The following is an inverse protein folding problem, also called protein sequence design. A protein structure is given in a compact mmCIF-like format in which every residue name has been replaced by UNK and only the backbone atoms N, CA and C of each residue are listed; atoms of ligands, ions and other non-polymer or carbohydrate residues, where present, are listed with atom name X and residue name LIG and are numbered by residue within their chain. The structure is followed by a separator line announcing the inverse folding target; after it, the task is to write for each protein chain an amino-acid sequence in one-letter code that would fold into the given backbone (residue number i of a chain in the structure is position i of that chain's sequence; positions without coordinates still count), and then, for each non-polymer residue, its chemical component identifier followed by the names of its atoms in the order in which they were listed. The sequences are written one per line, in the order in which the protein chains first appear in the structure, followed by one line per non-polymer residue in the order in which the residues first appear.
data_IF_046957205100
#
_entry.id   IF_046957205100
#
_cell.length_a   1.000
_cell.length_b   1.000
_cell.length_c   1.000
_cell.angle_alpha   90.00
_cell.angle_beta   90.00
_cell.angle_gamma   90.00
#
_symmetry.space_group_name_H-M   'P 1'
#
loop_
_entity.id
_entity.type
_entity.pdbx_description
1 polymer ?
#
# COMPACT_ATOMS: atom_id res chain seq x y z
N UNK A 1 -26.89 -7.33 1.35
CA UNK A 1 -25.61 -6.28 1.22
C UNK A 1 -25.57 -5.04 1.34
N UNK A 2 -25.00 -4.55 2.02
CA UNK A 2 -25.26 -2.96 2.12
C UNK A 2 -25.35 -2.18 1.08
N UNK A 3 -25.81 -1.30 0.58
CA UNK A 3 -26.14 -0.52 -0.67
C UNK A 3 -24.69 0.76 -1.23
N UNK A 4 -23.85 -0.67 -1.37
CA UNK A 4 -22.31 0.57 -1.63
C UNK A 4 -22.93 1.10 -2.89
N UNK A 5 -22.96 2.48 -3.04
CA UNK A 5 -23.10 3.31 -4.19
C UNK A 5 -21.46 3.69 -4.80
N UNK A 6 -21.28 3.16 -5.76
CA UNK A 6 -19.88 3.38 -6.62
C UNK A 6 -20.23 4.18 -7.71
N UNK A 7 -19.41 5.17 -7.65
CA UNK A 7 -19.00 6.41 -8.46
C UNK A 7 -17.73 6.18 -9.46
N UNK A 8 -17.79 6.76 -10.82
CA UNK A 8 -16.82 6.98 -11.63
C UNK A 8 -16.87 8.60 -12.04
N UNK A 9 -15.83 9.25 -11.95
CA UNK A 9 -15.55 10.14 -12.08
C UNK A 9 -14.26 10.84 -13.46
N UNK A 10 -14.48 10.97 -14.71
CA UNK A 10 -13.26 10.99 -15.52
C UNK A 10 -13.92 12.07 -16.34
N UNK A 11 -12.52 12.58 -16.39
CA UNK A 11 -12.50 13.98 -16.72
C UNK A 11 -12.44 14.26 -18.33
N UNK A 12 -13.06 14.42 -18.75
CA UNK A 12 -13.62 14.34 -20.44
C UNK A 12 -12.62 14.68 -21.28
N UNK A 13 -11.41 15.76 -20.91
CA UNK A 13 -10.40 16.40 -21.23
C UNK A 13 -8.98 15.44 -21.88
N UNK A 14 -8.55 15.44 -22.90
CA UNK A 14 -7.07 14.55 -23.09
C UNK A 14 -6.41 14.99 -22.00
N UNK A 15 -5.91 13.86 -21.45
CA UNK A 15 -4.88 14.19 -19.92
C UNK A 15 -5.38 14.15 -18.34
N UNK A 16 -6.69 13.67 -18.77
CA UNK A 16 -7.74 13.88 -17.34
C UNK A 16 -6.87 12.19 -16.50
N UNK A 17 -7.56 12.17 -15.11
CA UNK A 17 -7.35 10.72 -14.38
C UNK A 17 -8.77 10.54 -14.00
N UNK A 18 -8.40 9.02 -14.45
CA UNK A 18 -9.96 8.45 -13.99
C UNK A 18 -10.27 8.04 -12.66
N UNK A 19 -11.30 8.64 -12.19
CA UNK A 19 -11.41 8.06 -10.77
C UNK A 19 -12.62 7.25 -10.53
N UNK A 20 -12.32 6.06 -9.31
CA UNK A 20 -13.46 5.21 -9.05
C UNK A 20 -13.75 5.40 -7.37
N UNK A 21 -14.78 5.37 -7.00
CA UNK A 21 -15.46 5.66 -5.65
C UNK A 21 -16.24 4.62 -5.02
N UNK A 22 -16.28 3.75 -4.37
CA UNK A 22 -17.35 3.18 -3.01
C UNK A 22 -17.52 4.46 -2.27
N UNK A 23 -18.80 4.54 -1.90
CA UNK A 23 -19.22 5.82 -0.76
C UNK A 23 -20.31 4.79 -0.22
N UNK A 24 -19.94 5.27 0.99
CA UNK A 24 -21.10 4.69 2.47
C UNK A 24 -22.37 5.76 2.37
N UNK A 25 -23.51 5.18 3.22
CA UNK A 25 -24.57 5.96 3.18
C UNK A 25 -24.60 7.24 3.72
N UNK A 26 -24.00 8.64 3.30
CA UNK A 26 -23.93 10.08 3.43
C UNK A 26 -22.39 10.63 2.91
N UNK A 27 -21.99 9.71 1.84
CA UNK A 27 -21.07 10.01 0.74
C UNK A 27 -19.99 10.38 1.03
N UNK A 28 -19.55 9.34 2.22
CA UNK A 28 -17.97 8.95 2.92
C UNK A 28 -17.41 7.99 1.86
N UNK A 29 -16.34 8.34 1.50
CA UNK A 29 -15.43 7.72 0.35
C UNK A 29 -15.03 6.10 1.19
N UNK A 30 -15.05 5.06 0.90
CA UNK A 30 -14.79 3.99 1.56
C UNK A 30 -13.41 3.16 0.83
N UNK A 31 -13.58 3.45 -0.53
CA UNK A 31 -12.67 2.74 -1.60
C UNK A 31 -12.17 3.71 -2.48
N UNK A 32 -11.25 3.93 -3.18
CA UNK A 32 -10.97 4.65 -4.73
C UNK A 32 -9.89 3.91 -5.21
N UNK A 33 -9.87 3.77 -6.30
CA UNK A 33 -8.76 3.91 -7.49
C UNK A 33 -8.70 4.72 -8.81
N UNK A 34 -7.83 5.18 -8.37
CA UNK A 34 -7.62 6.48 -9.27
C UNK A 34 -6.40 6.24 -10.55
N UNK A 35 -6.49 6.09 -11.74
CA UNK A 35 -6.05 5.99 -12.93
C UNK A 35 -5.35 7.09 -13.35
N UNK A 36 -4.21 7.75 -13.35
CA UNK A 36 -3.36 8.36 -14.24
C UNK A 36 -3.55 8.51 -15.60
N UNK A 37 -3.32 9.72 -16.07
CA UNK A 37 -3.64 10.00 -17.66
C UNK A 37 -3.05 8.76 -18.71
N UNK A 38 -1.46 8.19 -18.13
CA UNK A 38 -0.33 7.34 -19.01
C UNK A 38 -1.15 5.96 -19.02
N UNK A 39 -2.18 5.83 -18.04
CA UNK A 39 -3.22 4.51 -17.98
C UNK A 39 -2.65 3.78 -16.69
N UNK A 40 -1.56 4.42 -15.94
CA UNK A 40 -0.87 3.98 -14.45
C UNK A 40 -2.02 4.03 -13.42
N UNK A 41 -2.00 3.11 -12.65
CA UNK A 41 -2.75 3.44 -11.61
C UNK A 41 -2.04 3.95 -10.21
N UNK A 42 -2.60 5.50 -9.94
CA UNK A 42 -1.73 6.26 -8.88
C UNK A 42 -2.49 5.97 -7.45
N UNK A 43 -3.61 5.67 -7.50
CA UNK A 43 -3.90 4.86 -6.15
C UNK A 43 -4.99 3.78 -6.38
N UNK A 44 -4.97 3.28 -5.13
CA UNK A 44 -5.97 2.42 -4.45
C UNK A 44 -6.25 1.70 -3.44
N UNK A 45 -7.02 2.94 -2.93
CA UNK A 45 -6.83 3.28 -1.39
C UNK A 45 -8.38 3.20 -0.54
N UNK A 46 -8.32 2.55 0.42
CA UNK A 46 -9.28 2.24 1.23
C UNK A 46 -9.01 2.56 2.89
N UNK A 47 -10.21 3.47 3.07
CA UNK A 47 -10.50 3.92 4.37
C UNK A 47 -10.62 3.03 5.97
N UNK A 48 -10.99 1.82 5.32
CA UNK A 48 -10.65 0.74 6.36
C UNK A 48 -9.36 0.25 6.75
N UNK A 49 -9.22 0.54 5.96
CA UNK A 49 -7.53 -0.76 5.53
C UNK A 49 -6.40 0.44 6.55
N UNK A 50 -7.04 2.21 6.03
CA UNK A 50 -6.17 2.98 6.83
C UNK A 50 -6.24 3.05 8.23
N UNK A 51 -7.64 3.06 8.52
CA UNK A 51 -8.05 3.33 10.14
C UNK A 51 -7.24 1.82 10.84
N UNK A 52 -7.26 0.88 10.05
CA UNK A 52 -6.62 -0.44 10.68
C UNK A 52 -5.68 -0.31 11.07
N UNK A 53 -4.64 0.19 10.14
CA UNK A 53 -3.43 0.55 10.00
C UNK A 53 -2.74 1.47 10.97
N UNK A 54 -3.50 2.56 11.30
CA UNK A 54 -3.43 3.57 11.89
C UNK A 54 -3.79 2.73 13.82
N UNK A 55 -4.33 2.11 13.79
CA UNK A 55 -5.04 1.79 15.25
C UNK A 55 -3.57 0.85 15.30
N UNK A 56 -3.15 -0.28 14.53
CA UNK A 56 -2.02 -1.16 15.10
C UNK A 56 -0.79 -0.09 15.04
N UNK A 57 -0.22 0.57 14.02
CA UNK A 57 0.74 0.79 14.03
C UNK A 57 1.14 2.82 13.96
N UNK A 58 -0.30 3.33 14.41
CA UNK A 58 0.10 4.84 14.68
C UNK A 58 0.09 5.25 13.24
N UNK A 59 0.16 6.90 12.83
CA UNK A 59 0.59 7.05 11.47
C UNK A 59 1.82 7.36 10.84
N UNK A 60 3.01 5.99 11.54
CA UNK A 60 3.21 5.28 10.67
C UNK A 60 3.15 5.11 9.81
N UNK A 61 1.97 3.77 10.16
CA UNK A 61 1.25 2.53 9.75
C UNK A 61 0.31 2.96 8.29
N UNK A 62 -0.24 4.40 8.79
CA UNK A 62 -0.91 5.36 7.41
C UNK A 62 -0.03 5.77 6.55
N UNK A 63 1.36 6.23 6.57
CA UNK A 63 2.44 6.72 5.92
C UNK A 63 2.74 5.49 5.01
N UNK A 64 2.75 4.34 5.79
CA UNK A 64 3.14 3.36 4.88
C UNK A 64 1.94 2.63 3.70
N UNK A 65 0.59 2.85 4.51
CA UNK A 65 -0.12 2.49 3.81
C UNK A 65 -0.18 3.06 2.45
N UNK A 66 -0.04 4.76 2.33
CA UNK A 66 -0.35 5.83 1.21
C UNK A 66 0.48 5.45 0.29
N UNK A 67 2.24 5.06 1.19
CA UNK A 67 3.34 5.04 -0.29
C UNK A 67 2.98 3.52 -1.25
N UNK A 68 2.28 2.72 -0.31
CA UNK A 68 1.85 1.57 -1.43
C UNK A 68 0.86 1.85 -2.16
N UNK A 69 -0.14 2.19 -1.44
CA UNK A 69 -1.65 2.46 -2.38
C UNK A 69 -2.12 4.06 -2.59
N UNK A 70 -1.07 4.40 -2.37
CA UNK A 70 -1.61 5.89 -2.38
C UNK A 70 -2.09 6.75 -1.73
N UNK A 71 -2.39 8.41 -1.55
CA UNK A 71 -3.10 8.85 -0.48
C UNK A 71 -4.48 9.23 -1.28
N UNK A 72 -5.34 9.53 -0.44
CA UNK A 72 -6.55 9.35 -0.44
C UNK A 72 -7.49 10.77 -1.22
N UNK A 73 -7.25 10.73 -3.00
CA UNK A 73 -8.35 12.08 -3.50
C UNK A 73 -8.96 12.45 -2.64
N UNK A 74 -8.87 13.97 -2.90
CA UNK A 74 -10.56 14.68 -2.90
C UNK A 74 -11.29 13.85 -3.43
N UNK A 75 -12.71 13.80 -2.78
CA UNK A 75 -13.86 13.07 -3.61
C UNK A 75 -14.46 14.57 -4.52
N UNK A 76 -14.72 14.33 -5.75
CA UNK A 76 -15.87 15.22 -5.91
C UNK A 76 -16.59 15.78 -5.26
N UNK A 77 -16.58 17.16 -4.28
CA UNK A 77 -17.04 17.90 -3.91
C UNK A 77 -18.12 17.83 -4.57
N UNK A 78 -19.38 18.29 -3.16
CA UNK A 78 -20.75 18.28 -3.81
C UNK A 78 -20.95 18.40 -5.19
N UNK A 79 -22.08 18.26 -5.44
CA UNK A 79 -22.34 18.81 -6.94
C UNK A 79 -22.70 20.72 -6.51
N UNK A 80 -22.55 21.47 -6.52
CA UNK A 80 -22.95 22.91 -6.74
C UNK A 80 -24.10 22.80 -7.20
N UNK A 81 -25.12 23.70 -6.72
CA UNK A 81 -26.52 23.76 -7.41
C UNK A 81 -26.24 23.72 -8.69
N UNK A 82 -27.27 23.33 -9.48
CA UNK A 82 -27.29 23.27 -11.12
C UNK A 82 -26.84 24.23 -11.57
N UNK A 83 -25.35 24.05 -12.40
CA UNK A 83 -25.33 25.05 -13.18
C UNK A 83 -23.62 25.09 -13.64
N UNK A 84 -22.80 24.17 -12.71
CA UNK A 84 -21.54 23.86 -13.22
C UNK A 84 -21.21 23.08 -13.99
N UNK A 85 -21.09 22.75 -15.50
CA UNK A 85 -20.68 21.78 -16.12
C UNK A 85 -19.88 20.61 -15.45
N UNK A 86 -20.50 19.95 -14.24
CA UNK A 86 -19.68 19.00 -14.17
C UNK A 86 -19.84 17.80 -15.04
N UNK A 87 -19.00 17.13 -15.50
CA UNK A 87 -19.01 15.53 -16.21
C UNK A 87 -19.96 15.05 -15.50
N UNK A 88 -20.79 14.37 -16.56
CA UNK A 88 -21.66 13.15 -15.63
C UNK A 88 -20.44 11.93 -14.63
N UNK A 89 -20.42 11.96 -13.63
CA UNK A 89 -20.32 10.68 -12.76
C UNK A 89 -21.44 9.51 -13.30
N UNK A 90 -20.49 8.60 -14.01
CA UNK A 90 -21.13 7.23 -14.05
C UNK A 90 -21.62 6.25 -13.26
N UNK A 91 -22.67 5.60 -12.98
CA UNK A 91 -22.85 4.72 -11.84
C UNK A 91 -22.24 2.78 -12.65
N UNK A 92 -20.87 2.56 -11.69
CA UNK A 92 -20.77 1.34 -12.26
C UNK A 92 -21.17 -0.22 -11.47
N UNK A 93 -21.34 -0.76 -12.15
CA UNK A 93 -21.87 -2.14 -11.00
C UNK A 93 -20.72 -2.49 -10.21
N UNK A 94 -21.00 -2.89 -9.12
CA UNK A 94 -20.46 -3.66 -8.07
C UNK A 94 -18.77 -4.08 -8.43
N UNK A 95 -18.85 -5.42 -10.37
CA UNK A 95 -18.05 -6.08 -10.33
C UNK A 95 -17.23 -5.33 -10.93
N UNK A 96 -17.54 -4.34 -12.28
CA UNK A 96 -16.77 -3.46 -12.52
C UNK A 96 -15.84 -2.78 -11.47
N UNK A 97 -16.23 -2.38 -10.78
CA UNK A 97 -15.16 -1.74 -9.34
C UNK A 97 -14.19 -2.53 -8.81
N UNK A 98 -15.22 -3.87 -8.27
CA UNK A 98 -14.20 -5.02 -7.98
C UNK A 98 -13.26 -5.12 -9.09
N UNK A 99 -13.12 -5.39 -10.06
CA UNK A 99 -12.06 -5.94 -10.76
C UNK A 99 -11.02 -4.68 -11.40
N UNK A 100 -11.53 -3.49 -11.03
CA UNK A 100 -10.80 -2.19 -11.40
C UNK A 100 -10.21 -2.30 -9.99
N UNK A 101 -10.69 -2.47 -8.91
CA UNK A 101 -10.33 -2.48 -7.64
C UNK A 101 -9.00 -3.04 -7.03
N UNK A 102 -9.11 -4.78 -7.59
CA UNK A 102 -8.28 -5.75 -7.81
C UNK A 102 -7.10 -5.38 -8.66
N UNK A 103 -7.14 -5.04 -9.65
CA UNK A 103 -6.20 -4.59 -10.63
C UNK A 103 -5.43 -3.10 -10.11
N UNK A 104 -6.23 -2.11 -9.40
CA UNK A 104 -5.53 -1.41 -8.76
C UNK A 104 -4.44 -1.38 -7.80
N UNK A 105 -4.69 -2.34 -6.59
CA UNK A 105 -4.41 -2.60 -5.87
C UNK A 105 -2.91 -3.44 -6.21
N UNK A 106 -3.31 -4.63 -6.79
CA UNK A 106 -1.60 -5.46 -7.46
C UNK A 106 -0.78 -4.12 -8.26
N UNK A 107 -1.28 -3.35 -9.31
CA UNK A 107 -0.17 -2.20 -9.92
C UNK A 107 0.13 -1.48 -9.06
N UNK A 108 -0.53 -1.36 -8.07
CA UNK A 108 0.10 -0.33 -7.21
C UNK A 108 1.29 -0.95 -6.43
N UNK A 109 0.80 -2.49 -5.81
CA UNK A 109 1.66 -3.18 -5.03
C UNK A 109 3.03 -3.69 -5.68
N UNK A 110 2.98 -3.71 -6.50
CA UNK A 110 4.13 -3.89 -7.62
C UNK A 110 4.89 -2.80 -8.21
N UNK A 111 4.21 -1.74 -8.27
CA UNK A 111 5.21 0.18 -8.64
C UNK A 111 5.66 0.21 -7.57
N UNK A 112 7.47 0.84 -7.92
CA UNK A 112 8.39 1.28 -6.99
C UNK A 112 7.37 2.36 -6.31
N UNK A 113 7.93 2.90 -4.98
CA UNK A 113 7.64 3.88 -4.39
C UNK A 113 8.67 4.78 -3.90
N UNK A 114 9.13 6.05 -4.46
CA UNK A 114 10.21 6.83 -3.96
C UNK A 114 10.22 7.88 -2.82
N UNK A 115 8.56 7.85 -2.57
CA UNK A 115 8.28 8.93 -1.31
C UNK A 115 7.56 8.05 -0.13
N UNK A 116 7.34 8.69 1.26
CA UNK A 116 6.45 7.77 2.01
C UNK A 116 8.28 7.47 3.35
N UNK A 117 8.05 7.11 4.31
CA UNK A 117 8.50 7.22 5.86
C UNK A 117 9.92 6.04 5.76
N UNK A 118 9.87 5.29 4.80
CA UNK A 118 11.07 4.16 3.89
C UNK A 118 10.88 4.20 2.34
N UNK A 119 11.20 4.65 1.64
CA UNK A 119 11.10 4.31 0.51
C UNK A 119 11.83 3.30 0.00
N UNK A 120 11.55 2.92 -1.45
CA UNK A 120 12.62 1.75 -1.90
C UNK A 120 14.27 2.42 -1.91
N UNK A 121 14.96 1.53 -1.76
CA UNK A 121 16.57 1.60 -1.74
C UNK A 121 16.85 2.48 -0.35
N UNK A 122 16.33 2.72 0.22
CA UNK A 122 16.41 3.28 1.95
C UNK A 122 17.27 2.39 2.80
N UNK A 123 18.73 2.51 2.98
CA UNK A 123 19.70 1.90 4.12
C UNK A 123 19.00 2.21 5.17
N UNK A 124 18.85 1.28 5.90
CA UNK A 124 18.28 1.47 7.42
C UNK A 124 19.14 -0.03 8.35
N UNK A 125 19.52 0.71 9.72
CA UNK A 125 20.29 -0.30 10.55
C UNK A 125 19.62 -1.17 10.85
N UNK A 126 19.88 -2.66 11.34
CA UNK A 126 18.85 -3.24 12.42
C UNK A 126 19.20 -4.33 12.86
N UNK A 127 18.88 -5.01 14.17
CA UNK A 127 19.16 -6.12 14.48
C UNK A 127 18.15 -7.54 14.08
N UNK A 128 18.84 -8.52 13.83
CA UNK A 128 18.23 -10.00 13.60
C UNK A 128 17.37 -9.93 14.87
N UNK A 129 16.25 -10.32 14.97
CA UNK A 129 15.53 -10.70 16.14
C UNK A 129 14.62 -11.97 16.34
N UNK A 130 14.68 -12.64 14.93
CA UNK A 130 14.47 -13.90 15.07
C UNK A 130 14.54 -14.62 13.62
N UNK A 131 14.57 -15.97 13.75
CA UNK A 131 14.73 -16.93 12.19
C UNK A 131 13.47 -17.94 12.91
N UNK A 132 12.01 -17.30 11.94
CA UNK A 132 11.21 -17.60 12.74
C UNK A 132 10.91 -19.51 12.56
N UNK A 133 11.20 -19.86 11.33
CA UNK A 133 11.21 -21.16 11.09
C UNK A 133 12.68 -22.13 10.82
N UNK A 134 13.84 -21.27 11.46
CA UNK A 134 15.01 -21.78 11.52
C UNK A 134 16.02 -21.29 10.05
N UNK A 135 17.11 -21.41 10.35
CA UNK A 135 17.98 -21.50 9.33
C UNK A 135 17.83 -21.95 7.44
N UNK A 136 17.58 -21.24 6.60
CA UNK A 136 17.61 -22.04 5.05
C UNK A 136 16.00 -22.12 4.92
N UNK A 137 15.27 -21.76 5.52
CA UNK A 137 13.75 -22.21 5.62
C UNK A 137 13.16 -20.86 4.64
N UNK A 138 12.79 -19.83 5.12
CA UNK A 138 11.98 -18.42 4.65
C UNK A 138 12.75 -17.31 4.86
N UNK A 139 13.72 -17.00 5.56
CA UNK A 139 13.99 -15.73 5.88
C UNK A 139 14.08 -15.76 7.48
N UNK A 140 14.79 -14.44 7.61
CA UNK A 140 14.83 -13.92 9.23
C UNK A 140 14.04 -12.01 9.56
N UNK A 141 13.95 -12.51 10.62
CA UNK A 141 13.13 -11.28 10.39
C UNK A 141 14.15 -9.49 11.83
N UNK A 142 13.91 -8.64 11.01
CA UNK A 142 15.07 -7.46 11.81
C UNK A 142 14.06 -6.97 12.67
N UNK A 143 14.98 -5.79 14.03
CA UNK A 143 13.82 -5.34 14.55
C UNK A 143 14.89 -3.98 14.14
N UNK A 144 13.95 -2.79 13.53
CA UNK A 144 14.24 -1.21 13.05
C UNK A 144 14.05 -0.51 13.94
N UNK A 145 13.83 -0.66 14.87
CA UNK A 145 13.48 0.09 16.18
C UNK A 145 12.11 1.31 15.23
N UNK A 146 11.70 0.77 14.40
CA UNK A 146 10.45 1.86 13.76
C UNK A 146 9.32 0.71 14.25
N UNK A 147 7.58 1.19 14.21
CA UNK A 147 6.52 0.40 14.58
C UNK A 147 6.51 -0.52 13.75
N UNK A 148 6.76 -1.08 12.62
CA UNK A 148 6.70 -1.97 12.02
C UNK A 148 8.07 -2.50 11.57
N UNK A 149 8.29 -4.40 12.01
CA UNK A 149 9.24 -5.04 11.55
C UNK A 149 9.80 -4.80 10.23
N UNK A 150 11.12 -5.62 10.34
CA UNK A 150 11.78 -5.56 8.82
C UNK A 150 11.63 -7.58 8.56
N UNK A 151 11.79 -8.05 7.31
CA UNK A 151 12.17 -9.08 7.05
C UNK A 151 13.16 -9.12 5.90
N UNK A 152 14.15 -10.11 5.83
CA UNK A 152 14.86 -10.77 4.71
C UNK A 152 14.41 -12.00 4.38
N UNK A 153 14.06 -11.81 2.98
CA UNK A 153 13.63 -12.79 1.89
C UNK A 153 15.00 -14.20 2.28
N UNK A 154 14.85 -15.58 2.62
CA UNK A 154 15.87 -16.57 2.36
C UNK A 154 16.36 -16.52 0.86
N UNK A 155 15.86 -16.00 -0.02
CA UNK A 155 16.81 -15.54 -1.77
C UNK A 155 17.27 -14.57 -1.86
N UNK A 156 17.70 -13.84 -0.54
CA UNK A 156 18.36 -12.57 -0.47
C UNK A 156 19.50 -12.84 0.86
N UNK A 157 19.44 -13.87 1.32
CA UNK A 157 20.46 -14.71 1.86
C UNK A 157 21.65 -15.18 1.59
N UNK A 158 22.80 -15.69 1.97
CA UNK A 158 23.75 -17.11 1.74
C UNK A 158 23.19 -18.29 1.14
N UNK A 159 23.03 -18.81 0.43
CA UNK A 159 22.75 -20.16 -0.11
C UNK A 159 23.40 -21.38 1.02
N UNK A 160 24.44 -21.17 1.63
CA UNK A 160 24.17 -22.32 3.09
C UNK A 160 23.94 -21.46 4.20
N UNK A 161 22.81 -22.15 4.95
CA UNK A 161 22.16 -21.36 5.98
C UNK A 161 23.02 -21.00 7.31
N UNK A 162 24.54 -21.66 7.45
CA UNK A 162 25.23 -21.50 8.69
C UNK A 162 25.86 -20.45 8.41
N UNK A 163 25.94 -19.93 7.27
CA UNK A 163 25.97 -18.37 7.11
C UNK A 163 25.16 -17.35 7.41
N UNK A 164 23.77 -17.48 7.74
CA UNK A 164 22.83 -16.51 7.92
C UNK A 164 23.19 -15.81 8.97
N UNK A 165 22.83 -15.12 9.41
CA UNK A 165 23.08 -13.79 10.62
C UNK A 165 22.36 -14.26 11.92
N UNK A 166 23.15 -14.73 12.88
CA UNK A 166 22.18 -14.95 14.08
C UNK A 166 21.29 -13.97 14.25
N UNK A 167 20.57 -14.60 15.53
CA UNK A 167 19.99 -13.60 16.30
C UNK A 167 20.71 -12.69 17.12
N UNK A 168 20.39 -11.25 17.38
CA UNK A 168 21.41 -10.28 18.23
C UNK A 168 21.89 -9.53 16.96
N UNK A 169 22.25 -10.53 16.00
CA UNK A 169 23.34 -9.87 14.84
C UNK A 169 23.06 -7.99 14.49
N UNK A 170 23.73 -7.21 14.92
CA UNK A 170 23.17 -6.41 13.94
C UNK A 170 24.08 -5.96 12.13
N UNK A 171 23.38 -5.17 11.47
CA UNK A 171 23.59 -4.82 10.08
C UNK A 171 22.97 -3.97 9.50
N UNK A 172 23.45 -3.77 8.26
CA UNK A 172 22.87 -2.89 7.23
C UNK A 172 21.94 -3.27 5.85
N UNK A 173 20.79 -2.90 5.68
CA UNK A 173 19.64 -3.33 5.10
C UNK A 173 19.31 -2.49 4.03
N UNK A 174 19.32 -2.85 2.82
CA UNK A 174 18.21 -1.94 2.08
C UNK A 174 16.61 -2.17 1.77
N UNK A 175 15.93 -1.51 1.73
CA UNK A 175 14.15 -1.79 1.67
C UNK A 175 14.13 -2.14 0.46
N UNK A 176 13.60 -3.12 -0.42
CA UNK A 176 13.20 -3.53 -1.67
C UNK A 176 11.57 -3.41 -1.68
N UNK A 177 10.68 -3.69 -0.70
CA UNK A 177 9.43 -3.46 -0.73
C UNK A 177 8.60 -3.16 0.70
N UNK A 178 7.41 -2.91 0.87
CA UNK A 178 6.51 -2.85 2.14
C UNK A 178 5.25 -4.08 1.31
N UNK A 179 5.16 -5.02 2.44
CA UNK A 179 4.14 -6.00 2.20
C UNK A 179 2.98 -5.48 3.73
N UNK A 180 1.75 -5.02 2.94
CA UNK A 180 0.61 -4.71 3.51
C UNK A 180 -0.24 -5.45 3.26
N UNK A 181 -0.84 -5.88 4.57
CA UNK A 181 -2.46 -7.13 4.30
C UNK A 181 -3.11 -6.22 5.44
N UNK A 182 -4.43 -6.51 5.41
CA UNK A 182 -5.90 -5.80 6.27
C UNK A 182 -6.40 -7.19 5.76
N UNK A 183 -6.61 -7.94 5.35
CA UNK A 183 -7.46 -9.27 5.40
C UNK A 183 -6.83 -9.78 6.81
N UNK A 184 -7.88 -10.47 7.77
CA UNK A 184 -7.91 -10.50 8.85
C UNK A 184 -7.46 -9.69 10.25
N UNK A 185 -7.09 -8.10 9.82
CA UNK A 185 -6.24 -7.24 10.44
C UNK A 185 -5.42 -6.76 10.13
N UNK A 186 -4.90 -5.58 10.26
CA UNK A 186 -3.76 -4.87 9.87
C UNK A 186 -2.41 -5.66 9.57
N UNK A 187 -1.68 -6.13 8.96
CA UNK A 187 -0.01 -6.72 9.19
C UNK A 187 0.26 -5.58 8.19
N UNK A 188 1.51 -5.23 8.38
CA UNK A 188 3.02 -4.82 7.68
C UNK A 188 4.02 -5.16 7.87
N UNK A 189 5.21 -5.18 7.07
CA UNK A 189 6.35 -5.62 6.84
C UNK A 189 7.07 -4.67 5.58
N UNK A 190 8.75 -4.66 5.98
CA UNK A 190 9.18 -3.88 5.53
C UNK A 190 10.09 -4.93 4.84
N UNK A 191 10.12 -4.92 3.28
CA UNK A 191 10.97 -6.36 2.84
C UNK A 191 12.20 -5.96 2.39
N UNK A 192 13.49 -6.74 3.37
CA UNK A 192 14.80 -5.95 3.17
C UNK A 192 15.91 -7.42 2.45
N UNK A 193 16.93 -6.68 1.92
CA UNK A 193 17.76 -7.47 1.48
C UNK A 193 18.92 -6.99 2.22
N UNK A 194 20.32 -7.86 2.69
CA UNK A 194 21.35 -7.13 3.27
C UNK A 194 21.81 -6.46 2.45
N UNK A 195 22.68 -4.91 2.96
CA UNK A 195 23.23 -4.42 2.12
C UNK A 195 24.94 -5.01 1.98
N UNK A 196 25.12 -4.88 0.42
CA UNK A 196 26.43 -5.28 0.30
C UNK A 196 27.74 -3.70 0.89
N UNK A 197 28.42 -3.88 2.01
CA UNK A 197 29.47 -3.26 1.73
C UNK A 197 30.29 -2.21 0.68
#
# INVERSE_FOLDING_TARGET
MPNSSYLCARGLLPGLTERWFETADGGQVLRQVTRAPTGAVSSAWARREADLMRERFGSFGVALYEAVYGAPAEPPGTPGPAGASGTPSATLSAEEFEDAWWRGRIGRHFTPYDSGPVPQGTRLTGTVDALPWGPGVTGLTVDLGLPVGGFVDMGALPGDPDLWPAVGARGDFEVITLRIDCEGGAHAQIRLRPAAD
#
